data_IF_328142620141
#
_entry.id   IF_328142620141
#
_cell.length_a   1.000
_cell.length_b   1.000
_cell.length_c   1.000
_cell.angle_alpha   90.00
_cell.angle_beta   90.00
_cell.angle_gamma   90.00
#
_symmetry.space_group_name_H-M   'P 1'
#
loop_
_entity.id
_entity.type
_entity.pdbx_description
1 polymer ?
#
# COMPACT_ATOMS: atom_id res chain seq x y z
N UNK A 1 -9.06 -10.33 -22.67
CA UNK A 1 -8.21 -8.63 -23.19
C UNK A 1 -8.15 -7.53 -22.52
N UNK A 2 -7.91 -7.56 -21.11
CA UNK A 2 -8.04 -6.32 -20.57
C UNK A 2 -6.78 -6.22 -19.50
N UNK A 3 -5.57 -7.52 -19.60
CA UNK A 3 -4.73 -7.65 -18.67
C UNK A 3 -3.15 -6.81 -18.98
N UNK A 4 -3.03 -6.45 -20.18
CA UNK A 4 -2.01 -5.80 -20.86
C UNK A 4 -1.57 -4.83 -20.83
N UNK A 5 -2.33 -3.46 -20.83
CA UNK A 5 -2.31 -2.45 -20.39
C UNK A 5 -1.87 -1.68 -19.29
N UNK A 6 -1.74 -2.21 -18.08
CA UNK A 6 -1.70 -2.21 -16.72
C UNK A 6 0.01 -1.52 -16.75
N UNK A 7 1.01 -1.45 -17.98
CA UNK A 7 2.17 -1.67 -17.67
C UNK A 7 2.85 -0.27 -17.77
N UNK A 8 2.08 0.83 -18.15
CA UNK A 8 2.66 2.40 -18.35
C UNK A 8 1.95 2.99 -17.08
N UNK A 9 1.60 2.50 -16.06
CA UNK A 9 1.42 3.23 -14.49
C UNK A 9 1.76 1.56 -13.60
N UNK A 10 2.43 3.28 -12.46
CA UNK A 10 3.16 2.51 -11.52
C UNK A 10 1.80 2.38 -10.58
N UNK A 11 1.95 1.50 -10.11
CA UNK A 11 1.11 0.82 -8.91
C UNK A 11 0.30 1.47 -7.96
N UNK A 12 1.18 2.81 -7.66
CA UNK A 12 0.85 4.01 -6.63
C UNK A 12 -0.26 4.89 -7.81
N UNK A 13 -0.17 4.99 -8.96
CA UNK A 13 -0.82 5.76 -9.64
C UNK A 13 -2.65 5.08 -10.02
N UNK A 14 -2.42 3.90 -9.96
CA UNK A 14 -3.57 2.90 -10.38
C UNK A 14 -4.33 2.96 -9.06
N UNK A 15 -4.29 3.02 -7.87
CA UNK A 15 -4.42 2.92 -7.03
C UNK A 15 -5.16 4.43 -6.45
N UNK A 16 -4.58 5.13 -6.32
CA UNK A 16 -4.66 6.66 -6.43
C UNK A 16 -5.86 7.19 -7.31
N UNK A 17 -6.05 6.75 -8.52
CA UNK A 17 -6.96 7.02 -9.64
C UNK A 17 -8.47 6.27 -9.22
N UNK A 18 -8.19 4.64 -8.87
CA UNK A 18 -9.91 4.09 -8.69
C UNK A 18 -9.75 4.68 -7.27
N UNK A 19 -9.28 4.59 -6.63
CA UNK A 19 -9.91 5.73 -5.04
C UNK A 19 -10.46 7.23 -4.87
N UNK A 20 -9.65 8.02 -6.16
CA UNK A 20 -10.35 9.23 -6.33
C UNK A 20 -11.86 9.08 -7.30
N UNK A 21 -11.72 8.59 -7.74
CA UNK A 21 -13.11 8.00 -8.86
C UNK A 21 -13.87 7.51 -7.30
N UNK A 22 -13.84 6.87 -6.90
CA UNK A 22 -14.05 5.81 -5.66
C UNK A 22 -15.28 7.22 -4.76
N UNK A 23 -14.06 8.12 -4.22
CA UNK A 23 -14.55 9.10 -2.96
C UNK A 23 -15.53 9.94 -3.62
N UNK A 24 -15.41 9.94 -4.96
CA UNK A 24 -15.90 11.66 -5.49
C UNK A 24 -17.26 11.00 -5.95
N UNK A 25 -17.45 9.57 -6.30
CA UNK A 25 -18.63 8.78 -6.49
C UNK A 25 -19.69 8.85 -4.98
N UNK A 26 -18.93 8.50 -3.87
CA UNK A 26 -20.04 8.47 -3.16
C UNK A 26 -20.08 9.83 -2.35
N UNK A 27 -19.20 10.69 -1.80
CA UNK A 27 -19.64 12.05 -2.27
C UNK A 27 -20.55 12.75 -2.93
N UNK A 28 -20.76 12.57 -4.09
CA UNK A 28 -22.07 13.23 -4.97
C UNK A 28 -23.38 12.54 -4.58
N UNK A 29 -22.86 10.73 -4.60
CA UNK A 29 -24.04 10.19 -3.89
C UNK A 29 -24.77 10.82 -2.39
N UNK A 30 -23.92 11.23 -1.88
CA UNK A 30 -24.60 11.46 -0.10
C UNK A 30 -24.96 12.70 -0.27
N UNK A 31 -24.54 13.86 -0.90
CA UNK A 31 -24.92 14.72 -1.11
C UNK A 31 -26.42 14.96 -1.74
N UNK A 32 -26.64 14.35 -2.61
CA UNK A 32 -28.15 13.53 -2.88
C UNK A 32 -28.99 13.47 -2.84
N UNK A 33 -28.67 12.14 -2.03
CA UNK A 33 -29.38 11.72 -0.44
C UNK A 33 -29.91 12.69 0.27
N UNK A 34 -29.11 13.45 0.81
CA UNK A 34 -29.07 13.93 2.01
C UNK A 34 -30.15 15.23 1.97
N UNK A 35 -29.97 16.00 0.20
CA UNK A 35 -30.62 16.47 -0.80
C UNK A 35 -32.09 16.61 -0.54
N UNK A 36 -32.39 14.49 -1.24
CA UNK A 36 -33.50 14.45 -1.20
C UNK A 36 -34.54 14.15 0.33
N UNK A 37 -33.75 14.20 1.20
CA UNK A 37 -34.10 13.51 2.74
C UNK A 37 -34.76 15.29 2.86
N UNK A 38 -33.75 15.85 3.20
CA UNK A 38 -33.97 17.61 3.27
C UNK A 38 -34.91 18.09 2.84
N UNK A 39 -35.15 17.79 1.52
CA UNK A 39 -36.22 18.27 1.18
C UNK A 39 -37.95 17.85 1.59
N UNK A 40 -37.73 16.62 1.51
CA UNK A 40 -39.19 15.96 2.04
C UNK A 40 -39.63 16.05 3.52
N UNK A 41 -38.80 16.20 4.23
CA UNK A 41 -38.31 16.99 5.19
C UNK A 41 -38.83 17.88 5.78
N UNK A 42 -38.54 19.25 4.73
CA UNK A 42 -39.21 20.47 4.88
C UNK A 42 -40.48 20.74 3.90
N UNK A 43 -40.95 19.81 3.05
CA UNK A 43 -42.38 19.80 2.59
C UNK A 43 -43.22 18.89 3.63
N UNK A 44 -42.76 18.18 4.29
CA UNK A 44 -44.27 17.50 5.20
C UNK A 44 -43.85 18.78 6.54
N UNK A 45 -42.63 19.46 6.82
CA UNK A 45 -43.16 20.89 8.63
C UNK A 45 -44.19 21.45 7.54
N UNK A 46 -43.51 21.78 6.30
CA UNK A 46 -44.63 22.77 5.66
C UNK A 46 -46.33 22.39 5.56
N UNK A 47 -46.22 20.70 5.64
CA UNK A 47 -47.84 20.80 5.21
C UNK A 47 -48.42 20.66 6.63
N UNK A 48 -47.29 20.22 7.96
CA UNK A 48 -48.25 20.36 9.20
C UNK A 48 -48.32 21.54 9.39
N UNK A 49 -47.52 22.69 9.06
CA UNK A 49 -47.45 24.03 9.62
C UNK A 49 -48.77 24.63 9.00
N UNK A 50 -49.06 24.16 7.95
CA UNK A 50 -50.31 24.87 7.29
C UNK A 50 -51.44 23.99 8.17
N UNK A 51 -51.99 23.07 8.57
CA UNK A 51 -52.74 22.06 9.03
C UNK A 51 -52.38 22.65 10.29
N UNK A 52 -51.67 23.02 11.20
CA UNK A 52 -51.77 23.89 12.69
C UNK A 52 -52.17 25.20 12.59
N UNK A 53 -51.79 26.14 11.47
CA UNK A 53 -52.23 27.46 11.14
C UNK A 53 -53.86 27.60 11.10
N UNK A 54 -53.85 26.93 10.26
CA UNK A 54 -55.36 27.02 9.45
C UNK A 54 -56.35 26.17 11.13
N UNK A 55 -55.78 25.27 11.13
CA UNK A 55 -56.91 25.07 12.54
C UNK A 55 -56.94 25.96 13.66
N UNK A 56 -55.95 26.50 13.79
CA UNK A 56 -55.35 27.83 15.07
C UNK A 56 -56.66 28.84 14.48
N UNK A 57 -56.31 29.43 13.34
CA UNK A 57 -57.30 30.39 12.01
C UNK A 57 -58.65 29.93 12.77
N UNK A 58 -59.23 28.88 12.84
CA UNK A 58 -60.49 28.26 12.59
C UNK A 58 -61.19 28.38 13.85
N UNK A 59 -59.97 28.15 15.54
CA UNK A 59 -60.59 28.14 16.54
C UNK A 59 -60.45 29.37 16.77
N UNK A 60 -59.55 30.63 16.14
CA UNK A 60 -59.91 31.91 16.48
C UNK A 60 -61.15 32.89 15.70
N UNK A 61 -61.41 32.34 15.11
CA UNK A 61 -62.39 32.90 14.19
C UNK A 61 -63.71 32.66 14.10
N UNK A 62 -64.17 31.61 15.36
CA UNK A 62 -65.53 31.74 15.92
C UNK A 62 -65.88 32.90 16.57
N UNK A 63 -65.20 33.47 17.02
CA UNK A 63 -65.85 34.96 17.83
C UNK A 63 -66.11 35.83 16.83
N UNK A 64 -65.03 36.50 15.87
CA UNK A 64 -65.77 37.22 14.78
C UNK A 64 -66.36 36.94 13.77
N UNK A 65 -66.86 35.87 13.77
CA UNK A 65 -67.82 34.95 12.91
C UNK A 65 -69.50 35.14 13.31
N UNK A 66 -69.45 34.79 14.65
CA UNK A 66 -70.33 35.25 15.95
C UNK A 66 -70.82 36.26 15.72
N UNK A 67 -69.73 37.29 16.15
CA UNK A 67 -70.19 38.87 16.39
C UNK A 67 -70.52 39.56 15.06
N UNK A 68 -70.13 39.14 14.10
CA UNK A 68 -70.13 39.47 12.53
C UNK A 68 -69.35 40.89 12.71
N UNK A 69 -68.09 40.79 13.32
CA UNK A 69 -67.69 42.11 13.23
C UNK A 69 -65.97 41.67 12.29
N UNK A 70 -65.98 41.89 11.30
CA UNK A 70 -64.86 42.36 10.41
C UNK A 70 -63.31 42.74 11.09
N UNK A 71 -63.35 43.63 12.14
CA UNK A 71 -62.28 44.35 12.44
C UNK A 71 -61.76 43.60 13.40
N UNK A 72 -62.66 42.55 14.27
CA UNK A 72 -61.64 41.76 14.89
C UNK A 72 -60.68 40.42 13.99
N UNK A 73 -61.29 40.27 12.85
CA UNK A 73 -60.71 39.11 12.00
C UNK A 73 -59.20 40.27 11.34
N UNK A 74 -59.31 41.31 11.44
CA UNK A 74 -58.35 41.91 10.65
C UNK A 74 -56.96 41.88 11.34
N UNK A 75 -56.82 42.31 12.78
CA UNK A 75 -55.98 41.83 13.83
C UNK A 75 -54.62 40.80 13.57
N UNK A 76 -56.32 39.73 13.07
CA UNK A 76 -55.07 38.40 13.14
C UNK A 76 -54.71 38.23 11.76
N UNK A 77 -55.54 38.64 10.43
CA UNK A 77 -54.88 38.56 9.37
C UNK A 77 -53.71 39.25 8.77
N UNK A 78 -53.93 40.30 9.29
CA UNK A 78 -52.47 41.30 9.42
C UNK A 78 -50.94 40.40 9.88
N UNK A 79 -51.02 39.79 10.68
CA UNK A 79 -49.97 38.87 11.56
C UNK A 79 -50.05 38.10 10.56
N UNK A 80 -50.63 36.74 9.96
CA UNK A 80 -50.40 35.97 9.18
C UNK A 80 -49.79 36.43 7.83
N UNK A 81 -50.37 37.46 6.78
CA UNK A 81 -50.13 38.07 5.91
C UNK A 81 -48.72 38.60 5.99
N UNK A 82 -48.04 39.30 7.15
CA UNK A 82 -46.76 39.26 6.98
C UNK A 82 -45.58 37.63 7.22
N UNK A 83 -46.63 36.89 6.84
CA UNK A 83 -45.76 35.58 6.63
C UNK A 83 -45.60 34.84 5.33
N UNK A 84 -44.11 35.10 4.92
CA UNK A 84 -44.01 34.93 3.41
C UNK A 84 -44.39 34.17 2.74
N UNK A 85 -45.12 32.80 3.38
CA UNK A 85 -45.36 31.58 2.79
C UNK A 85 -47.22 31.62 2.44
N UNK A 86 -47.35 32.54 3.03
CA UNK A 86 -48.73 33.00 3.02
C UNK A 86 -49.34 33.68 1.78
N UNK A 87 -50.24 33.20 0.72
CA UNK A 87 -50.37 34.09 -0.44
C UNK A 87 -52.28 34.21 -0.09
N UNK A 88 -53.06 33.70 -0.31
CA UNK A 88 -54.27 33.77 0.30
C UNK A 88 -54.91 33.23 1.26
N UNK A 89 -55.82 34.22 1.99
CA UNK A 89 -56.61 34.12 3.01
C UNK A 89 -57.98 34.06 3.13
N UNK A 90 -58.87 33.28 2.92
CA UNK A 90 -60.26 33.63 3.56
C UNK A 90 -61.03 32.98 4.50
N UNK A 91 -62.06 34.07 4.98
CA UNK A 91 -63.00 33.51 6.25
C UNK A 91 -64.56 34.04 5.65
N UNK A 92 -65.32 32.67 5.68
CA UNK A 92 -66.64 33.14 4.75
C UNK A 92 -67.73 32.37 5.71
N UNK A 93 -68.56 32.89 5.69
CA UNK A 93 -69.80 32.65 6.52
C UNK A 93 -70.99 32.05 6.20
N UNK A 94 -71.08 30.88 6.78
CA UNK A 94 -72.36 29.90 5.93
C UNK A 94 -73.38 30.27 5.15
N UNK A 95 -73.40 31.77 5.03
CA UNK A 95 -74.28 32.49 4.03
C UNK A 95 -73.60 32.52 2.62
N UNK A 96 -72.50 32.17 2.36
CA UNK A 96 -71.23 32.59 1.41
C UNK A 96 -71.13 34.19 1.61
N UNK A 97 -71.14 34.67 2.73
CA UNK A 97 -70.65 36.27 2.80
C UNK A 97 -69.66 36.13 3.30
N UNK A 98 -68.08 36.34 2.34
CA UNK A 98 -66.71 36.54 3.23
C UNK A 98 -67.01 37.64 4.10
N UNK A 99 -66.29 37.72 5.26
CA UNK A 99 -66.06 38.16 6.33
C UNK A 99 -64.96 38.84 5.78
N UNK A 100 -63.73 38.55 5.81
CA UNK A 100 -62.47 38.71 5.22
C UNK A 100 -62.17 37.82 3.60
N UNK A 101 -61.72 38.54 2.72
CA UNK A 101 -60.78 37.47 1.59
C UNK A 101 -59.43 38.43 1.56
N UNK A 102 -58.22 38.05 1.33
CA UNK A 102 -57.10 38.32 1.06
C UNK A 102 -56.49 37.30 -0.34
N UNK A 103 -56.68 38.39 -1.34
CA UNK A 103 -56.83 38.01 -2.38
C UNK A 103 -57.60 36.98 -2.94
N UNK A 104 -58.41 37.06 -4.25
CA UNK A 104 -59.40 36.10 -4.79
C UNK A 104 -59.21 34.65 -4.99
N UNK A 105 -59.48 33.87 -4.17
CA UNK A 105 -59.55 32.63 -4.64
C UNK A 105 -60.46 32.13 -5.74
N UNK A 106 -59.61 31.35 -6.66
CA UNK A 106 -60.14 30.91 -7.84
C UNK A 106 -61.40 30.51 -7.26
N UNK A 107 -62.78 30.51 -8.35
CA UNK A 107 -64.03 29.76 -8.06
C UNK A 107 -64.22 28.41 -7.96
N UNK A 108 -62.93 27.25 -7.82
CA UNK A 108 -63.07 26.34 -8.18
C UNK A 108 -63.12 25.78 -6.61
N UNK A 109 -62.30 26.55 -5.94
CA UNK A 109 -61.88 26.52 -4.08
C UNK A 109 -62.57 27.23 -3.14
N UNK A 110 -63.98 27.78 -3.51
CA UNK A 110 -65.17 28.18 -3.01
C UNK A 110 -66.06 27.02 -2.92
N UNK A 111 -66.00 25.79 -3.55
CA UNK A 111 -67.05 25.09 -3.22
C UNK A 111 -66.48 23.78 -1.92
N UNK A 112 -66.94 24.24 -1.27
CA UNK A 112 -67.74 22.84 -0.03
C UNK A 112 -68.80 22.38 -0.59
N UNK A 113 -68.60 21.27 -1.78
CA UNK A 113 -69.68 20.34 -2.16
C UNK A 113 -71.15 20.11 -0.80
N UNK A 114 -72.05 19.58 -0.90
CA UNK A 114 -72.90 19.33 0.04
C UNK A 114 -72.35 17.40 0.71
N UNK A 115 -71.36 17.58 1.08
CA UNK A 115 -70.24 16.06 1.42
C UNK A 115 -70.29 16.95 2.88
N UNK A 116 -71.05 15.64 3.82
CA UNK A 116 -70.59 15.25 5.42
C UNK A 116 -69.41 14.95 5.21
N UNK A 117 -68.77 15.92 5.62
CA UNK A 117 -67.08 15.85 6.07
C UNK A 117 -67.27 14.19 7.33
N UNK A 118 -66.38 13.29 6.77
CA UNK A 118 -65.56 12.64 8.11
C UNK A 118 -64.67 13.20 9.39
N UNK A 119 -64.17 14.08 8.78
CA UNK A 119 -63.54 15.20 9.35
C UNK A 119 -63.56 17.11 8.91
N UNK A 120 -63.42 17.47 10.03
CA UNK A 120 -63.85 19.16 9.69
C UNK A 120 -62.44 20.11 8.84
N UNK A 121 -61.80 19.12 7.90
CA UNK A 121 -60.57 19.56 7.49
C UNK A 121 -60.54 19.43 6.09
N UNK A 122 -60.23 19.96 5.19
CA UNK A 122 -59.75 19.22 3.85
C UNK A 122 -58.42 19.68 3.72
N UNK A 123 -57.87 19.26 2.50
CA UNK A 123 -56.08 20.15 1.86
C UNK A 123 -55.99 19.45 0.66
N UNK A 124 -56.34 20.52 -0.41
CA UNK A 124 -55.72 20.30 -2.33
C UNK A 124 -54.21 20.68 -2.10
N UNK A 125 -53.68 19.75 -3.01
CA UNK A 125 -51.95 19.61 -3.89
C UNK A 125 -52.26 20.65 -4.98
N UNK A 126 -51.92 21.58 -4.88
CA UNK A 126 -51.27 21.67 -6.29
C UNK A 126 -49.89 21.90 -6.68
N UNK A 127 -49.61 22.04 -8.12
CA UNK A 127 -47.88 22.22 -8.25
C UNK A 127 -46.86 23.51 -7.70
N UNK A 128 -48.03 24.40 -7.12
CA UNK A 128 -47.22 25.81 -6.47
C UNK A 128 -47.84 25.89 -4.97
N UNK A 129 -48.68 25.65 -5.09
CA UNK A 129 -48.75 26.12 -3.40
C UNK A 129 -50.33 24.59 -2.97
N UNK A 130 -50.41 24.56 -1.70
CA UNK A 130 -51.19 24.29 -0.57
C UNK A 130 -52.35 24.47 -0.23
N UNK A 131 -53.67 24.25 -0.37
CA UNK A 131 -55.08 25.08 -0.10
C UNK A 131 -55.22 24.30 1.12
N UNK A 132 -55.52 24.95 2.05
CA UNK A 132 -56.17 24.03 3.56
C UNK A 132 -57.36 25.07 3.92
N UNK A 133 -58.49 23.64 4.26
CA UNK A 133 -59.83 24.54 4.27
C UNK A 133 -60.36 23.84 5.31
N UNK A 134 -60.60 24.74 6.77
CA UNK A 134 -61.32 24.33 8.09
C UNK A 134 -63.00 24.91 8.14
N UNK A 135 -63.39 24.01 8.52
CA UNK A 135 -64.76 24.11 9.14
C UNK A 135 -64.56 24.69 10.68
N UNK A 136 -65.43 26.08 10.73
CA UNK A 136 -65.72 26.51 12.36
C UNK A 136 -67.12 26.04 12.71
N UNK A 137 -67.37 25.56 13.83
CA UNK A 137 -68.18 25.26 14.54
C UNK A 137 -68.36 25.78 15.78
N UNK A 138 -69.60 25.69 16.08
CA UNK A 138 -69.55 25.94 17.85
C UNK A 138 -70.30 24.75 18.36
N UNK A 139 -70.06 23.81 19.47
CA UNK A 139 -70.97 23.53 19.99
C UNK A 139 -71.78 24.06 20.32
N UNK A 140 -73.03 23.82 20.63
CA UNK A 140 -74.16 24.36 20.98
C UNK A 140 -75.19 23.26 22.00
N UNK A 141 -75.71 22.91 22.73
CA UNK A 141 -75.92 22.76 23.93
C UNK A 141 -77.62 23.05 24.13
N UNK A 142 -78.35 22.78 23.63
CA UNK A 142 -79.59 23.14 23.12
C UNK A 142 -80.21 23.47 24.87
N UNK A 143 -80.57 24.54 25.21
CA UNK A 143 -81.42 24.63 26.45
C UNK A 143 -82.40 24.46 27.24
N UNK A 144 -82.93 24.05 26.32
CA UNK A 144 -84.23 22.88 26.59
C UNK A 144 -84.84 21.16 26.60
N UNK A 145 -83.27 20.48 26.39
CA UNK A 145 -82.99 19.25 27.18
C UNK A 145 -82.19 18.79 27.59
N UNK A 146 -81.76 18.96 28.76
CA UNK A 146 -81.02 18.48 30.19
C UNK A 146 -80.57 17.10 30.41
N UNK A 147 -81.71 16.80 29.77
CA UNK A 147 -81.85 14.95 30.10
C UNK A 147 -81.28 13.92 28.77
N UNK A 148 -81.09 14.07 28.07
CA UNK A 148 -79.97 13.13 27.24
C UNK A 148 -78.72 13.83 26.89
N UNK A 149 -77.81 13.22 27.01
CA UNK A 149 -76.56 13.25 27.06
C UNK A 149 -75.85 12.81 25.87
N UNK A 150 -76.57 12.61 24.92
CA UNK A 150 -75.62 11.91 23.86
C UNK A 150 -76.33 13.10 22.55
N UNK A 151 -76.41 14.32 22.50
CA UNK A 151 -76.75 14.89 21.13
C UNK A 151 -76.29 15.99 21.29
N UNK A 152 -74.70 16.27 21.66
CA UNK A 152 -74.15 18.01 21.28
C UNK A 152 -74.29 17.41 19.81
N UNK A 153 -75.05 18.42 18.98
CA UNK A 153 -75.43 18.87 17.76
C UNK A 153 -74.06 20.35 17.74
N UNK A 154 -73.24 19.93 16.49
CA UNK A 154 -72.13 21.38 16.13
C UNK A 154 -72.90 21.31 14.70
N UNK A 155 -73.06 23.29 15.20
CA UNK A 155 -73.84 23.82 13.73
C UNK A 155 -72.59 24.54 13.58
N UNK A 156 -72.02 24.39 11.93
CA UNK A 156 -71.22 25.36 11.11
C UNK A 156 -71.71 26.31 11.23
N UNK A 157 -70.74 27.48 11.36
CA UNK A 157 -70.66 29.01 11.33
C UNK A 157 -70.70 29.48 9.96
N UNK A 158 -68.85 29.00 9.70
CA UNK A 158 -68.45 29.67 8.82
C UNK A 158 -67.29 28.60 8.17
N UNK A 159 -66.32 28.70 7.25
CA UNK A 159 -65.17 27.98 6.70
C UNK A 159 -63.87 28.95 6.64
N UNK A 160 -62.73 28.44 6.57
CA UNK A 160 -61.07 29.62 6.81
C UNK A 160 -60.81 28.38 5.08
N UNK A 161 -60.12 29.20 4.21
CA UNK A 161 -59.50 29.15 3.63
C UNK A 161 -58.36 29.88 3.71
N UNK A 162 -57.14 28.72 3.74
CA UNK A 162 -55.68 29.00 3.70
C UNK A 162 -54.90 28.84 2.27
N UNK A 163 -53.91 29.70 1.76
CA UNK A 163 -52.82 28.84 0.35
C UNK A 163 -51.73 29.47 0.97
N UNK A 164 -50.99 28.09 1.25
CA UNK A 164 -49.53 28.12 1.52
C UNK A 164 -48.76 28.10 0.31
N UNK A 165 -47.24 28.93 -0.30
CA UNK A 165 -46.97 28.76 -1.49
C UNK A 165 -45.31 27.68 -1.51
N UNK A 166 -45.67 26.86 -2.26
CA UNK A 166 -44.08 25.57 -2.63
C UNK A 166 -43.17 27.03 -2.88
N UNK A 167 -42.91 28.38 -3.31
CA UNK A 167 -41.76 29.01 -3.99
C UNK A 167 -40.83 28.49 -2.94
N UNK A 168 -41.07 29.44 -1.42
CA UNK A 168 -39.89 29.36 -0.50
C UNK A 168 -39.32 27.69 -0.86
N UNK A 169 -39.98 26.86 -0.70
CA UNK A 169 -39.48 25.43 -1.06
C UNK A 169 -38.66 24.74 -1.94
N UNK A 170 -38.76 25.26 -3.01
CA UNK A 170 -38.41 24.93 -4.55
C UNK A 170 -37.11 26.08 -5.07
N UNK A 171 -36.92 27.86 -3.77
CA UNK A 171 -35.79 28.03 -4.14
C UNK A 171 -34.92 27.39 -2.81
N UNK A 172 -35.46 27.25 -1.52
CA UNK A 172 -34.63 26.51 -0.54
C UNK A 172 -34.14 25.40 -1.53
N UNK A 173 -34.58 24.10 -1.74
CA UNK A 173 -33.64 23.17 -2.71
C UNK A 173 -32.73 23.57 -3.24
N UNK A 174 -32.15 24.55 -4.01
CA UNK A 174 -30.86 24.67 -4.63
C UNK A 174 -29.92 25.20 -3.58
N UNK A 175 -30.49 25.85 -2.59
CA UNK A 175 -29.15 25.98 -1.32
C UNK A 175 -28.77 24.94 -0.28
N UNK A 176 -30.04 24.25 -0.33
CA UNK A 176 -29.67 22.56 0.90
C UNK A 176 -29.09 22.02 -0.27
N UNK A 177 -29.21 22.07 -1.71
CA UNK A 177 -28.12 21.31 -2.55
C UNK A 177 -26.84 21.53 -2.46
N UNK A 178 -26.60 23.07 -2.89
CA UNK A 178 -25.39 23.74 -2.37
C UNK A 178 -24.47 23.23 -1.20
N UNK A 179 -24.86 23.65 0.08
CA UNK A 179 -24.56 23.34 1.01
C UNK A 179 -23.83 21.95 1.39
N UNK A 180 -25.14 21.18 0.94
CA UNK A 180 -25.06 19.15 1.41
C UNK A 180 -23.47 19.25 0.12
N UNK A 181 -23.43 19.78 -1.28
CA UNK A 181 -21.97 19.68 -2.11
C UNK A 181 -21.24 20.01 -1.13
N UNK A 182 -20.92 21.05 -0.76
CA UNK A 182 -19.78 21.68 -0.32
C UNK A 182 -19.32 20.64 0.91
N UNK A 183 -20.27 20.58 1.76
CA UNK A 183 -19.81 19.58 3.29
C UNK A 183 -19.60 18.43 2.87
N UNK A 184 -20.13 17.62 1.37
CA UNK A 184 -19.21 16.54 0.93
C UNK A 184 -18.18 16.23 0.30
N UNK A 185 -17.88 17.67 -0.39
CA UNK A 185 -16.72 18.11 -1.05
C UNK A 185 -15.31 18.32 -0.40
N UNK A 186 -15.66 18.90 1.27
CA UNK A 186 -15.11 19.24 2.34
C UNK A 186 -14.60 17.73 3.38
N UNK A 187 -15.32 16.89 3.45
CA UNK A 187 -15.27 15.43 3.72
C UNK A 187 -14.66 14.76 2.75
N UNK A 188 -14.99 14.48 1.46
CA UNK A 188 -14.10 13.79 0.10
C UNK A 188 -12.80 14.36 0.18
N UNK A 189 -12.06 15.86 0.41
CA UNK A 189 -10.58 16.36 0.58
C UNK A 189 -10.32 15.66 1.91
N UNK A 190 -10.54 16.17 2.79
CA UNK A 190 -10.34 15.49 4.24
C UNK A 190 -9.74 13.71 3.91
N UNK A 191 -10.67 12.95 3.35
CA UNK A 191 -10.55 11.65 3.42
C UNK A 191 -9.34 11.12 1.98
N UNK A 192 -9.22 12.63 1.07
CA UNK A 192 -8.03 11.93 0.39
C UNK A 192 -6.93 12.55 0.61
N UNK A 193 -7.11 13.71 1.75
CA UNK A 193 -5.55 13.60 2.06
C UNK A 193 -5.13 12.66 3.36
N UNK A 194 -5.58 12.14 4.12
CA UNK A 194 -5.59 11.17 4.78
C UNK A 194 -5.25 10.03 3.88
N UNK A 195 -5.57 9.44 3.08
CA UNK A 195 -5.30 8.54 2.12
C UNK A 195 -3.85 8.61 1.36
N UNK A 196 -3.59 9.76 1.19
CA UNK A 196 -2.56 10.56 1.24
C UNK A 196 -1.33 10.18 1.80
N UNK A 197 -1.43 10.54 2.81
CA UNK A 197 -0.47 10.35 3.65
C UNK A 197 -0.31 9.15 4.32
N UNK A 198 -1.65 8.27 4.17
CA UNK A 198 -1.17 6.42 4.23
C UNK A 198 -0.60 6.22 3.23
N UNK A 199 -0.90 6.63 1.86
CA UNK A 199 0.15 5.74 0.71
C UNK A 199 1.70 6.58 0.92
N UNK A 200 1.90 7.70 1.48
CA UNK A 200 3.08 7.84 1.44
C UNK A 200 4.39 7.45 2.82
N UNK A 201 3.25 6.65 4.05
CA UNK A 201 4.03 5.91 4.84
C UNK A 201 4.07 4.69 4.71
N UNK A 202 3.62 4.53 3.29
CA UNK A 202 3.75 2.89 3.28
C UNK A 202 4.67 2.71 1.71
N UNK A 203 4.45 3.50 0.77
CA UNK A 203 4.94 3.23 -0.43
C UNK A 203 6.82 3.21 -0.18
N UNK A 204 6.83 5.00 0.11
CA UNK A 204 8.23 5.43 0.14
C UNK A 204 9.32 4.31 1.23
N UNK A 205 8.95 3.82 2.66
CA UNK A 205 9.52 3.01 2.91
C UNK A 205 10.12 1.87 2.11
N UNK A 206 8.65 1.42 1.53
CA UNK A 206 9.15 -0.21 0.51
C UNK A 206 10.15 0.46 -0.61
N UNK A 207 10.08 1.36 -1.13
CA UNK A 207 10.71 1.31 -2.23
C UNK A 207 11.86 1.90 -2.14
N UNK A 208 12.08 2.67 -1.33
CA UNK A 208 13.60 2.53 -0.34
C UNK A 208 14.22 1.16 0.64
N UNK A 209 13.56 0.31 0.62
CA UNK A 209 14.17 -1.67 1.06
C UNK A 209 14.24 -1.91 -0.16
N UNK A 210 13.15 -1.57 -1.15
CA UNK A 210 13.79 -2.39 -2.50
C UNK A 210 15.04 -1.81 -3.07
N UNK A 211 15.36 -1.04 -2.97
CA UNK A 211 16.73 -0.25 -3.44
C UNK A 211 17.88 -0.78 -2.84
N UNK A 212 17.73 -0.52 -1.54
CA UNK A 212 18.85 -1.50 -1.01
C UNK A 212 18.99 -2.80 -1.16
N UNK A 213 18.06 -3.86 -1.58
CA UNK A 213 17.99 -4.80 -1.48
C UNK A 213 18.58 -5.49 -2.74
N UNK A 214 18.09 -4.48 -4.32
CA UNK A 214 18.86 -4.24 -5.71
C UNK A 214 20.33 -4.10 -5.06
N UNK A 215 20.90 -2.91 -4.23
CA UNK A 215 22.10 -2.87 -4.02
C UNK A 215 22.78 -4.41 -3.56
N UNK A 216 22.21 -4.86 -2.63
CA UNK A 216 22.89 -5.89 -1.77
C UNK A 216 23.16 -7.24 -2.68
N UNK A 217 21.85 -6.99 -3.69
CA UNK A 217 22.64 -8.51 -4.91
C UNK A 217 23.61 -8.32 -5.79
N UNK A 218 23.89 -6.80 -5.81
CA UNK A 218 25.24 -6.47 -6.73
C UNK A 218 26.59 -6.87 -5.22
N UNK A 219 26.07 -7.33 -4.55
CA UNK A 219 27.40 -7.11 -3.22
C UNK A 219 27.99 -5.80 -2.69
N UNK A 220 26.90 -5.35 -2.65
CA UNK A 220 27.07 -3.50 -2.39
C UNK A 220 25.75 -3.68 -0.99
N UNK A 221 26.81 -4.46 -0.11
CA UNK A 221 25.93 -4.51 1.30
C UNK A 221 25.89 -3.10 1.83
N UNK A 222 25.18 -2.48 2.11
CA UNK A 222 24.88 -1.27 2.58
C UNK A 222 24.76 -1.57 4.29
N UNK A 223 25.81 -0.78 5.25
CA UNK A 223 25.73 -1.10 6.55
C UNK A 223 24.45 -1.10 7.76
N UNK A 224 23.37 -0.45 7.53
CA UNK A 224 22.09 -0.58 7.32
C UNK A 224 20.70 0.64 7.35
N UNK A 225 19.91 -0.62 6.79
CA UNK A 225 18.45 -0.05 6.22
C UNK A 225 18.01 0.14 7.70
N UNK A 226 18.15 1.50 7.64
CA UNK A 226 17.40 1.96 9.19
C UNK A 226 16.59 2.56 8.05
N UNK A 227 14.73 1.96 8.07
CA UNK A 227 13.71 2.07 7.79
C UNK A 227 12.45 2.70 8.75
N UNK A 228 12.22 3.80 8.90
CA UNK A 228 10.98 4.23 9.20
C UNK A 228 9.73 3.70 8.64
N UNK A 229 8.62 3.34 9.39
CA UNK A 229 7.49 2.88 8.76
C UNK A 229 6.36 2.06 9.67
N UNK A 230 5.48 1.36 9.37
CA UNK A 230 4.36 0.69 10.14
C UNK A 230 5.94 -0.71 10.66
N UNK A 231 4.81 -1.13 11.68
CA UNK A 231 5.66 -2.24 12.30
C UNK A 231 6.38 -2.98 11.71
N UNK A 232 5.53 -3.73 10.40
CA UNK A 232 5.66 -5.10 9.31
C UNK A 232 6.81 -4.09 8.04
N UNK A 233 7.18 -3.32 8.03
CA UNK A 233 7.94 -2.34 7.43
C UNK A 233 9.43 -2.63 8.44
N UNK A 234 9.34 -1.76 9.58
CA UNK A 234 10.47 -2.26 10.44
C UNK A 234 10.84 -3.91 10.83
N UNK A 235 9.99 -4.22 10.92
CA UNK A 235 10.41 -6.10 11.10
C UNK A 235 10.94 -6.36 9.62
N UNK A 236 10.51 -6.06 8.09
CA UNK A 236 11.02 -6.44 7.33
C UNK A 236 12.80 -6.03 7.07
N UNK A 237 12.44 -4.86 7.54
CA UNK A 237 14.36 -3.93 7.53
C UNK A 237 14.84 -4.54 8.23
N UNK A 238 14.63 -4.66 9.55
CA UNK A 238 15.09 -6.03 10.54
C UNK A 238 15.99 -7.16 10.51
N UNK A 239 14.93 -7.43 9.36
CA UNK A 239 14.83 -8.96 9.07
C UNK A 239 16.14 -8.98 7.62
N UNK A 240 15.93 -8.41 7.12
CA UNK A 240 16.82 -7.63 6.00
C UNK A 240 18.06 -7.04 6.24
N UNK A 241 18.63 -6.45 7.75
CA UNK A 241 19.40 -6.45 8.19
C UNK A 241 20.60 -7.31 8.61
N UNK A 242 19.32 -8.29 9.32
CA UNK A 242 20.18 -9.47 9.95
C UNK A 242 20.31 -10.88 8.67
N UNK A 243 19.64 -10.90 7.88
CA UNK A 243 20.60 -11.48 6.79
C UNK A 243 21.38 -11.08 6.27
N UNK A 244 21.47 -9.68 5.68
CA UNK A 244 23.05 -8.95 5.17
C UNK A 244 24.35 -9.11 6.40
N UNK A 245 23.91 -9.40 7.68
CA UNK A 245 24.88 -9.62 8.17
C UNK A 245 25.70 -10.89 8.14
N UNK A 246 24.37 -11.23 8.45
CA UNK A 246 25.00 -13.38 8.32
C UNK A 246 25.41 -13.58 7.06
N UNK A 247 25.32 -13.02 5.91
CA UNK A 247 25.95 -12.94 4.95
C UNK A 247 27.18 -12.73 5.00
N UNK A 248 27.63 -11.52 5.41
CA UNK A 248 28.92 -10.76 5.44
C UNK A 248 30.34 -11.54 6.60
N UNK A 249 28.91 -12.00 7.33
CA UNK A 249 30.02 -13.27 8.47
C UNK A 249 30.33 -14.31 7.56
N UNK A 250 29.78 -14.97 6.94
CA UNK A 250 29.60 -16.09 6.14
C UNK A 250 31.18 -15.55 5.11
N UNK A 251 31.31 -14.47 4.41
CA UNK A 251 31.81 -14.59 3.63
C UNK A 251 33.15 -14.06 4.22
N UNK A 252 33.56 -13.71 5.36
CA UNK A 252 34.47 -13.54 6.12
C UNK A 252 35.09 -14.64 6.92
N UNK A 253 34.64 -15.22 7.30
CA UNK A 253 34.58 -16.89 8.09
C UNK A 253 35.44 -17.30 6.52
N UNK A 254 34.60 -17.40 5.76
CA UNK A 254 35.40 -18.29 4.38
C UNK A 254 36.45 -17.16 4.18
N UNK A 255 36.77 -16.34 3.79
CA UNK A 255 37.93 -15.47 3.94
C UNK A 255 39.09 -15.89 4.72
N UNK A 256 38.70 -15.55 5.91
CA UNK A 256 39.86 -16.33 7.30
C UNK A 256 40.55 -17.24 7.26
N UNK A 257 39.49 -18.83 7.02
CA UNK A 257 39.91 -19.77 6.62
C UNK A 257 40.68 -19.85 5.59
N UNK A 258 40.72 -19.26 4.11
CA UNK A 258 41.62 -19.63 3.55
C UNK A 258 42.99 -18.54 3.91
N UNK A 259 42.89 -17.91 4.38
CA UNK A 259 43.70 -17.25 4.44
C UNK A 259 45.02 -17.87 5.54
N UNK A 260 43.85 -19.03 6.46
CA UNK A 260 44.88 -19.48 7.41
C UNK A 260 45.12 -20.89 7.23
N UNK A 261 45.48 -21.20 5.67
CA UNK A 261 46.43 -22.19 5.19
C UNK A 261 47.52 -22.14 4.70
N UNK A 262 48.44 -22.58 5.51
CA UNK A 262 49.64 -22.77 4.73
C UNK A 262 49.94 -22.66 3.72
N UNK A 263 49.22 -23.85 2.98
CA UNK A 263 49.44 -24.42 1.32
C UNK A 263 48.76 -22.93 0.92
N UNK A 264 49.29 -23.27 -0.92
CA UNK A 264 48.60 -22.16 -1.47
C UNK A 264 47.40 -22.76 -2.47
N UNK A 265 46.57 -22.24 -2.30
CA UNK A 265 45.26 -22.18 -2.64
C UNK A 265 45.00 -21.69 -3.84
N UNK A 266 44.07 -22.00 -4.72
CA UNK A 266 43.42 -21.30 -6.07
C UNK A 266 42.33 -22.36 -6.01
N UNK A 267 41.52 -21.11 -6.12
CA UNK A 267 40.00 -21.67 -7.11
C UNK A 267 39.80 -20.79 -8.48
N UNK A 268 38.95 -21.82 -9.38
CA UNK A 268 38.37 -21.22 -10.61
C UNK A 268 37.26 -21.50 -10.44
N UNK A 269 36.48 -20.84 -11.80
CA UNK A 269 35.07 -21.24 -12.36
C UNK A 269 35.40 -22.98 -13.17
N UNK A 270 34.17 -22.69 -13.57
CA UNK A 270 34.20 -24.05 -14.99
C UNK A 270 35.14 -23.74 -15.57
N UNK A 271 35.12 -22.69 -16.80
CA UNK A 271 36.22 -21.81 -17.69
C UNK A 271 37.99 -22.38 -17.18
N UNK A 272 38.03 -22.65 -15.99
CA UNK A 272 39.51 -22.44 -15.44
C UNK A 272 39.84 -20.91 -15.18
N UNK A 273 38.70 -20.08 -14.97
CA UNK A 273 39.62 -18.94 -15.07
C UNK A 273 39.25 -18.52 -13.36
N UNK A 274 39.99 -17.66 -12.76
CA UNK A 274 40.72 -17.31 -11.22
C UNK A 274 39.74 -16.61 -10.62
N UNK A 275 38.88 -17.54 -9.66
CA UNK A 275 37.95 -16.97 -8.64
C UNK A 275 38.57 -16.53 -7.59
N UNK A 276 39.04 -17.08 -6.53
CA UNK A 276 39.85 -16.69 -5.79
C UNK A 276 41.34 -17.09 -5.63
N UNK A 277 41.95 -16.59 -4.72
CA UNK A 277 42.97 -16.99 -4.55
C UNK A 277 43.80 -16.49 -3.31
N UNK A 278 44.38 -17.43 -2.37
CA UNK A 278 44.94 -16.95 -0.54
C UNK A 278 46.47 -16.51 -0.80
N UNK A 279 46.64 -15.28 0.43
CA UNK A 279 48.32 -15.21 0.27
C UNK A 279 49.02 -15.91 0.09
N UNK A 280 49.34 -17.15 0.55
CA UNK A 280 50.22 -17.94 0.07
C UNK A 280 50.59 -18.08 -1.32
N UNK A 281 49.26 -18.36 -1.80
CA UNK A 281 49.06 -18.46 -3.88
C UNK A 281 49.83 -17.46 -4.32
N UNK A 282 49.38 -16.21 -3.48
CA UNK A 282 50.13 -15.00 -4.24
C UNK A 282 51.65 -14.89 -4.72
N UNK A 283 52.15 -15.33 -2.78
CA UNK A 283 53.38 -14.89 -2.26
C UNK A 283 54.10 -15.94 -3.74
N UNK A 284 53.65 -17.09 -3.85
CA UNK A 284 54.37 -18.42 -4.60
C UNK A 284 54.19 -18.24 -6.02
N UNK A 285 53.34 -17.38 -6.75
CA UNK A 285 52.59 -17.07 -8.31
C UNK A 285 53.83 -15.80 -8.95
N UNK A 286 53.65 -14.74 -7.89
CA UNK A 286 54.23 -13.43 -8.14
C UNK A 286 52.90 -12.81 -8.34
N UNK A 287 51.39 -13.17 -8.44
CA UNK A 287 50.37 -12.75 -9.07
C UNK A 287 49.55 -12.35 -8.28
N UNK A 288 48.98 -11.32 -7.29
CA UNK A 288 47.59 -11.01 -6.71
C UNK A 288 46.45 -11.58 -7.08
N UNK A 289 45.20 -11.50 -6.53
CA UNK A 289 44.11 -11.95 -6.67
C UNK A 289 43.83 -10.81 -7.36
N UNK A 290 43.62 -9.28 -7.23
CA UNK A 290 43.36 -8.50 -7.94
C UNK A 290 43.42 -8.62 -9.41
N UNK A 291 44.85 -8.90 -9.71
CA UNK A 291 45.66 -8.92 -11.31
C UNK A 291 45.09 -10.01 -11.56
N UNK A 292 45.20 -11.30 -11.05
CA UNK A 292 44.81 -12.57 -11.50
C UNK A 292 43.37 -13.10 -11.86
N UNK A 293 42.17 -12.29 -11.03
CA UNK A 293 40.98 -12.54 -11.26
C UNK A 293 40.46 -12.42 -12.48
N UNK A 294 39.77 -13.76 -12.62
CA UNK A 294 39.31 -13.84 -14.61
C UNK A 294 40.69 -14.25 -15.63
N UNK A 295 41.70 -14.23 -15.38
CA UNK A 295 42.60 -14.46 -16.01
C UNK A 295 42.49 -16.35 -16.12
N UNK A 296 43.29 -17.06 -16.97
CA UNK A 296 43.32 -18.25 -16.92
C UNK A 296 44.42 -19.04 -16.32
N UNK A 297 43.87 -20.01 -15.19
CA UNK A 297 44.88 -20.83 -14.38
C UNK A 297 46.39 -21.32 -14.99
N UNK A 298 46.04 -21.40 -16.57
CA UNK A 298 47.41 -21.93 -17.35
C UNK A 298 48.59 -20.73 -17.57
N UNK A 299 47.76 -19.59 -17.10
CA UNK A 299 48.77 -18.12 -17.04
C UNK A 299 49.63 -17.93 -15.86
N UNK A 300 48.80 -18.09 -14.73
CA UNK A 300 49.06 -17.98 -13.36
C UNK A 300 49.94 -19.16 -12.45
N UNK A 301 49.71 -19.99 -13.02
CA UNK A 301 49.76 -21.91 -12.85
C UNK A 301 50.98 -22.60 -13.67
N UNK A 302 52.04 -21.70 -14.24
CA UNK A 302 52.92 -22.09 -15.18
C UNK A 302 54.32 -23.43 -15.02
N UNK A 303 54.13 -24.54 -15.05
CA UNK A 303 54.96 -25.60 -14.44
C UNK A 303 55.94 -26.39 -15.55
N UNK A 304 57.15 -26.95 -14.94
CA UNK A 304 57.64 -27.51 -15.84
C UNK A 304 58.10 -29.11 -15.18
N UNK A 305 58.75 -29.83 -15.62
CA UNK A 305 59.51 -31.16 -14.94
C UNK A 305 61.06 -30.76 -14.62
N UNK A 306 61.17 -31.02 -13.62
CA UNK A 306 62.39 -30.72 -12.48
C UNK A 306 63.56 -31.35 -13.33
N UNK A 307 63.75 -32.83 -14.06
CA UNK A 307 64.34 -33.15 -14.44
C UNK A 307 64.82 -33.30 -16.50
N UNK A 308 63.82 -32.83 -16.75
CA UNK A 308 63.56 -32.82 -18.31
C UNK A 308 63.73 -31.48 -18.38
N UNK A 309 63.30 -30.60 -17.76
CA UNK A 309 63.16 -29.19 -17.89
C UNK A 309 61.90 -28.67 -18.45
N UNK A 310 61.36 -29.35 -19.46
CA UNK A 310 60.27 -29.31 -20.56
C UNK A 310 58.87 -28.83 -19.54
N UNK A 311 58.02 -27.85 -20.25
CA UNK A 311 57.13 -27.38 -19.67
C UNK A 311 55.55 -28.26 -19.45
N UNK A 312 55.05 -28.41 -18.76
CA UNK A 312 54.11 -29.47 -18.79
C UNK A 312 52.61 -28.53 -19.23
N UNK A 313 52.42 -29.38 -20.14
CA UNK A 313 50.74 -28.62 -21.30
C UNK A 313 50.33 -28.82 -20.46
N UNK A 314 49.14 -27.76 -20.03
CA UNK A 314 47.44 -28.31 -19.26
C UNK A 314 48.15 -29.21 -19.02
N UNK A 315 48.18 -29.38 -17.30
CA UNK A 315 47.99 -30.62 -16.44
C UNK A 315 46.80 -30.78 -15.97
N UNK A 316 46.33 -29.42 -15.31
CA UNK A 316 44.84 -29.22 -15.12
C UNK A 316 43.78 -29.74 -15.63
N UNK A 317 43.55 -29.61 -16.95
CA UNK A 317 43.26 -29.54 -18.13
C UNK A 317 41.79 -30.81 -17.60
N UNK A 318 42.02 -32.23 -17.65
CA UNK A 318 41.22 -32.87 -16.96
C UNK A 318 40.95 -32.93 -15.48
N UNK A 319 41.04 -32.12 -15.03
CA UNK A 319 40.15 -31.51 -13.91
C UNK A 319 38.72 -31.08 -13.83
N UNK A 320 38.65 -30.34 -15.12
CA UNK A 320 37.62 -29.66 -15.48
C UNK A 320 36.91 -30.58 -17.00
N UNK A 321 37.69 -31.26 -17.75
CA UNK A 321 36.90 -31.98 -18.71
C UNK A 321 36.47 -33.30 -18.60
N UNK A 322 37.58 -33.40 -17.53
CA UNK A 322 37.09 -35.53 -16.81
C UNK A 322 36.56 -35.44 -14.99
N UNK A 323 36.38 -34.11 -14.99
CA UNK A 323 36.54 -34.20 -13.74
C UNK A 323 37.11 -35.47 -12.30
N UNK A 324 38.22 -35.47 -13.19
CA UNK A 324 39.35 -36.31 -12.14
C UNK A 324 39.90 -35.52 -11.18
N UNK A 325 40.54 -35.98 -9.54
CA UNK A 325 41.57 -35.38 -9.23
C UNK A 325 43.16 -35.71 -10.41
N UNK A 326 43.59 -34.47 -10.11
CA UNK A 326 44.86 -34.87 -10.38
C UNK A 326 45.89 -34.15 -9.45
N UNK A 327 46.85 -35.18 -9.31
CA UNK A 327 47.84 -35.10 -8.14
C UNK A 327 49.32 -34.87 -9.45
N UNK A 328 49.87 -34.05 -9.22
CA UNK A 328 51.61 -33.45 -9.72
C UNK A 328 51.90 -33.73 -8.41
N UNK A 329 53.36 -34.49 -8.99
CA UNK A 329 54.32 -35.46 -8.09
C UNK A 329 55.65 -34.41 -7.81
N UNK A 330 56.58 -34.43 -7.17
CA UNK A 330 57.59 -33.89 -6.43
C UNK A 330 58.79 -33.73 -7.23
N UNK A 331 58.44 -33.79 -8.54
CA UNK A 331 59.40 -33.66 -9.70
C UNK A 331 58.83 -32.17 -10.54
N UNK A 332 58.11 -31.06 -10.16
CA UNK A 332 57.51 -30.45 -10.51
C UNK A 332 58.37 -29.19 -9.98
N UNK A 333 58.38 -27.84 -11.11
CA UNK A 333 58.72 -26.28 -10.51
C UNK A 333 57.66 -25.29 -10.86
N UNK A 334 57.24 -24.71 -10.17
CA UNK A 334 56.16 -23.53 -10.57
C UNK A 334 57.02 -22.44 -10.75
N UNK A 335 57.08 -21.69 -12.31
CA UNK A 335 57.64 -20.82 -12.53
C UNK A 335 57.05 -19.68 -12.27
N UNK A 336 57.07 -18.55 -11.10
CA UNK A 336 56.50 -17.05 -10.78
C UNK A 336 56.64 -16.85 -11.48
N UNK A 337 55.43 -15.06 -11.44
CA UNK A 337 55.56 -14.31 -12.40
C UNK A 337 56.52 -13.58 -12.51
N UNK A 338 58.07 -13.39 -11.64
CA UNK A 338 58.88 -12.70 -11.58
C UNK A 338 60.20 -13.39 -12.01
N UNK A 339 59.85 -14.55 -12.77
CA UNK A 339 60.98 -15.61 -13.08
C UNK A 339 61.69 -16.63 -11.96
N UNK A 340 61.24 -16.58 -10.52
CA UNK A 340 61.42 -17.45 -9.54
C UNK A 340 60.81 -18.89 -9.60
N UNK A 341 61.52 -19.47 -9.43
CA UNK A 341 61.80 -21.47 -9.16
C UNK A 341 61.37 -22.03 -8.10
N UNK A 342 59.98 -22.53 -7.53
CA UNK A 342 59.62 -22.92 -6.89
C UNK A 342 59.61 -24.16 -6.93
N UNK A 343 60.35 -25.43 -6.52
CA UNK A 343 59.71 -26.61 -6.27
C UNK A 343 58.64 -26.80 -5.55
N UNK A 344 57.41 -27.73 -6.09
CA UNK A 344 55.83 -27.67 -5.84
C UNK A 344 55.55 -29.08 -5.29
N UNK A 345 55.09 -29.58 -4.70
CA UNK A 345 53.52 -30.29 -5.16
C UNK A 345 52.66 -29.89 -4.86
N UNK A 346 51.24 -30.75 -5.72
CA UNK A 346 49.98 -29.79 -6.28
C UNK A 346 49.09 -30.86 -6.31
N UNK A 347 47.88 -30.79 -6.23
CA UNK A 347 46.48 -31.61 -5.77
C UNK A 347 45.56 -30.62 -6.69
N UNK A 348 44.86 -31.38 -7.66
CA UNK A 348 43.70 -29.76 -8.13
C UNK A 348 42.69 -30.86 -8.44
N UNK A 349 41.36 -30.43 -7.62
CA UNK A 349 40.16 -31.26 -7.74
C UNK A 349 38.89 -30.75 -7.89
N UNK A 350 37.96 -31.13 -8.71
CA UNK A 350 36.97 -30.18 -9.58
C UNK A 350 36.01 -30.18 -7.99
N UNK A 351 35.77 -29.04 -7.87
CA UNK A 351 34.42 -28.43 -7.24
C UNK A 351 33.23 -28.72 -7.75
N UNK A 352 32.26 -29.10 -6.79
CA UNK A 352 30.87 -29.96 -7.26
C UNK A 352 29.74 -29.48 -6.99
N UNK A 353 28.61 -29.07 -7.37
CA UNK A 353 27.20 -28.98 -6.85
C UNK A 353 26.46 -30.47 -6.78
N UNK A 354 25.37 -30.11 -5.97
CA UNK A 354 24.68 -31.20 -5.41
C UNK A 354 24.05 -31.92 -6.35
N UNK A 355 23.96 -31.56 -7.73
CA UNK A 355 23.75 -32.43 -9.59
C UNK A 355 25.39 -33.21 -9.92
N UNK A 356 26.24 -33.16 -9.19
CA UNK A 356 27.52 -33.87 -9.28
C UNK A 356 28.42 -32.94 -10.45
N UNK A 357 27.72 -31.85 -10.75
CA UNK A 357 27.94 -30.97 -12.11
C UNK A 357 29.26 -30.06 -11.68
N UNK A 358 30.52 -29.65 -12.59
CA UNK A 358 31.69 -29.41 -12.43
C UNK A 358 31.46 -27.85 -12.06
N UNK A 359 31.67 -26.99 -11.11
CA UNK A 359 31.57 -25.77 -11.04
C UNK A 359 32.56 -25.03 -11.14
N UNK A 360 34.07 -25.38 -11.57
CA UNK A 360 35.53 -25.28 -11.21
C UNK A 360 36.23 -26.02 -10.83
N UNK A 361 37.18 -25.91 -10.34
CA UNK A 361 38.49 -26.84 -9.58
C UNK A 361 39.02 -26.04 -8.61
N UNK A 362 39.57 -26.47 -7.39
CA UNK A 362 40.92 -26.01 -6.44
C UNK A 362 41.96 -26.86 -6.98
N UNK A 363 42.91 -25.81 -6.75
CA UNK A 363 44.65 -25.96 -6.55
C UNK A 363 44.77 -25.88 -5.74
N UNK A 364 45.70 -27.04 -4.94
CA UNK A 364 46.44 -26.97 -3.34
C UNK A 364 47.32 -27.29 -4.13
N UNK A 365 48.87 -26.27 -3.87
CA UNK A 365 50.18 -26.66 -3.80
C UNK A 365 51.08 -25.90 -2.99
N UNK A 366 52.25 -26.74 -2.58
CA UNK A 366 53.30 -26.53 -1.86
C UNK A 366 54.79 -25.76 -2.30
N UNK A 367 55.63 -24.89 -1.15
CA UNK A 367 56.42 -25.20 -1.72
C UNK A 367 57.26 -26.01 -1.00
N UNK A 368 57.90 -27.14 -1.31
CA UNK A 368 59.11 -27.84 -0.80
C UNK A 368 60.68 -28.35 -1.71
N UNK A 369 61.22 -26.82 -1.78
CA UNK A 369 61.93 -26.55 -2.43
C UNK A 369 62.75 -26.61 -1.49
N UNK A 370 63.09 -26.32 -0.14
CA UNK A 370 63.91 -26.79 1.31
C UNK A 370 64.13 -28.15 0.82
N UNK A 371 62.80 -28.75 1.31
CA UNK A 371 62.88 -30.66 1.30
C UNK A 371 63.71 -30.77 0.60
N UNK A 372 63.56 -30.71 -0.45
CA UNK A 372 64.60 -31.05 -1.85
C UNK A 372 65.81 -31.22 -1.94
N UNK A 373 66.32 -29.80 -1.42
CA UNK A 373 67.72 -29.27 -1.79
C UNK A 373 68.26 -30.36 -0.82
N UNK A 374 67.76 -30.22 0.72
CA UNK A 374 68.03 -31.06 1.92
C UNK A 374 67.99 -32.69 1.13
N UNK A 375 66.97 -33.17 0.76
CA UNK A 375 67.07 -34.70 -0.14
C UNK A 375 68.18 -35.02 -1.01
N UNK A 376 68.33 -33.69 -2.21
CA UNK A 376 69.58 -33.78 -3.04
C UNK A 376 70.83 -33.98 -2.06
N UNK A 377 71.18 -32.69 -1.13
CA UNK A 377 72.45 -33.09 -0.17
C UNK A 377 72.82 -34.27 0.26
N UNK A 378 71.48 -35.26 1.12
CA UNK A 378 71.87 -36.20 1.55
C UNK A 378 71.71 -37.60 0.56
N UNK A 379 71.51 -37.57 -0.28
CA UNK A 379 71.79 -38.26 -1.40
C UNK A 379 73.17 -38.20 -2.40
N UNK A 380 73.61 -37.16 -2.17
CA UNK A 380 75.27 -36.73 -2.78
C UNK A 380 75.89 -37.22 -1.84
N UNK A 381 75.93 -37.01 -0.46
CA UNK A 381 76.60 -37.49 0.59
C UNK A 381 76.80 -38.78 0.63
N UNK A 382 75.43 -39.68 0.81
CA UNK A 382 75.63 -41.03 0.27
C UNK A 382 76.11 -41.71 -0.81
N UNK A 383 76.13 -40.92 -2.17
CA UNK A 383 77.04 -40.95 -3.16
C UNK A 383 78.10 -41.16 -2.59
N UNK A 384 78.66 -40.06 -2.51
CA UNK A 384 80.13 -39.91 -1.99
C UNK A 384 80.86 -40.78 -1.13
N UNK A 385 80.37 -40.95 -0.12
CA UNK A 385 80.43 -41.54 1.01
C UNK A 385 80.32 -43.10 0.18
N UNK A 386 79.79 -44.12 -0.25
CA UNK A 386 79.80 -45.49 -0.98
C UNK A 386 81.15 -45.02 -1.85
N UNK A 387 81.10 -44.27 -2.64
CA UNK A 387 82.49 -44.14 -3.68
C UNK A 387 84.17 -44.16 -3.05
N UNK A 388 83.96 -43.21 -1.97
CA UNK A 388 84.94 -43.66 -1.09
C UNK A 388 85.13 -45.33 -0.41
N UNK A 389 84.04 -45.38 0.17
CA UNK A 389 84.06 -47.22 0.56
C UNK A 389 84.85 -47.83 -0.43
N UNK A 390 83.97 -47.68 -1.54
CA UNK A 390 84.59 -49.26 -2.95
C UNK A 390 85.67 -48.52 -3.13
N UNK A 391 86.05 -47.23 -3.49
CA UNK A 391 87.58 -46.69 -3.86
C UNK A 391 88.90 -47.45 -3.02
N UNK A 392 88.47 -47.29 -1.74
CA UNK A 392 89.51 -47.38 -0.53
C UNK A 392 90.05 -48.68 -0.62
N UNK A 393 91.30 -49.27 -0.53
CA UNK A 393 92.03 -49.58 -0.61
C UNK A 393 92.73 -49.87 0.98
N UNK A 394 91.93 -49.19 2.07
CA UNK A 394 92.09 -49.72 3.46
C UNK A 394 90.92 -50.30 3.67
N UNK A 395 90.62 -51.32 4.54
CA UNK A 395 89.24 -51.90 5.16
C UNK A 395 89.06 -51.19 6.35
N UNK A 396 87.69 -50.55 5.77
CA UNK A 396 86.81 -49.78 6.77
C UNK A 396 85.52 -50.67 7.63
N UNK A 397 85.94 -50.94 8.84
CA UNK A 397 84.67 -51.13 9.73
C UNK A 397 84.10 -50.13 10.65
N UNK A 398 82.76 -49.70 10.22
CA UNK A 398 81.97 -49.33 11.00
C UNK A 398 81.43 -50.17 11.70
N UNK A 399 81.76 -49.88 13.21
CA UNK A 399 81.01 -50.20 14.36
C UNK A 399 79.59 -49.54 14.87
N UNK A 400 79.08 -50.20 15.03
CA UNK A 400 77.67 -49.52 15.70
C UNK A 400 77.97 -49.92 17.25
N UNK A 401 78.01 -48.55 17.87
CA UNK A 401 78.28 -47.65 19.01
C UNK A 401 77.31 -47.54 20.28
N UNK A 402 76.11 -48.42 19.40
CA UNK A 402 74.79 -48.63 20.13
C UNK A 402 74.74 -49.91 21.23
#
# INVERSE_FOLDING_TARGET
MAYFQLNKYSFRHLILGILLTAIFILTLLVALISSLVAFDEMKSGLYQQGIQLTRNLAQSSLKPLIDDMPSSAEVMLDTLLKMEQITKISIIHTSHIALIEHQEFDHIYHVFPSVTLKEPFNVIETPDSWYFTALVSTRHTPEHQANNTDALTTRAIGYINLALSKKGIKDSRRHIFMRNLMMSGIVGFALLFLMYLALRNLTRPLEKLSRLMEQGQRGDYPASANIYGTREIVEMSNTFNNMVHAIREREQNLSLTLDSIIDAVIATDANGLITRMNPVAESLTGWTLANARGASIKDIFPVMNITTREKIKNPLAKVLTQGETIYLSNHTTLISKDNTEFQITSSASPIRNKDNEILGMVLVFNNVSEQYQLRQAANKNKRDMQAVMDNSPAVIYVKDIN
#
